data_IF_975449662274
#
_entry.id   IF_975449662274
#
_cell.length_a   1.000
_cell.length_b   1.000
_cell.length_c   1.000
_cell.angle_alpha   90.00
_cell.angle_beta   90.00
_cell.angle_gamma   90.00
#
_symmetry.space_group_name_H-M   'P 1'
#
loop_
_entity.id
_entity.type
_entity.pdbx_description
1 polymer ?
#
# COMPACT_ATOMS: atom_id res chain seq x y z
N UNK A 1 29.45 -53.56 47.40
CA UNK A 1 29.98 -51.95 47.36
C UNK A 1 29.24 -51.42 47.19
N UNK A 2 28.84 -50.11 47.78
CA UNK A 2 29.41 -49.62 48.62
C UNK A 2 30.16 -48.39 47.96
N UNK A 3 30.17 -46.90 48.02
CA UNK A 3 29.74 -46.12 48.91
C UNK A 3 29.14 -44.72 47.57
N UNK A 4 28.24 -44.00 48.11
CA UNK A 4 28.45 -42.74 49.54
C UNK A 4 29.49 -41.68 48.59
N UNK A 5 29.62 -40.35 47.99
CA UNK A 5 28.91 -39.40 49.23
C UNK A 5 28.82 -37.91 48.24
N UNK A 6 28.24 -36.62 48.35
CA UNK A 6 28.51 -35.48 49.10
C UNK A 6 30.33 -34.91 48.35
N UNK A 7 30.90 -33.48 48.71
CA UNK A 7 30.17 -32.08 48.95
C UNK A 7 31.52 -31.11 48.55
N UNK A 8 31.29 -30.05 48.85
CA UNK A 8 31.62 -28.55 48.90
C UNK A 8 32.72 -28.17 47.50
N UNK A 9 33.00 -27.65 47.16
CA UNK A 9 33.01 -26.03 48.37
C UNK A 9 33.38 -24.29 47.83
N UNK A 10 33.15 -23.54 47.79
CA UNK A 10 34.03 -22.23 48.06
C UNK A 10 34.49 -21.41 46.47
N UNK A 11 33.75 -20.35 46.51
CA UNK A 11 34.27 -19.13 46.48
C UNK A 11 35.32 -18.46 46.79
N UNK A 12 35.36 -16.75 45.61
CA UNK A 12 36.00 -15.96 45.60
C UNK A 12 36.07 -14.94 44.31
N UNK A 13 35.45 -14.00 44.43
CA UNK A 13 34.95 -12.68 45.25
C UNK A 13 35.91 -11.06 44.47
N UNK A 14 35.75 -10.52 44.27
CA UNK A 14 36.08 -8.72 43.96
C UNK A 14 35.98 -8.56 42.32
N UNK A 15 35.62 -7.66 41.80
CA UNK A 15 35.67 -6.02 42.31
C UNK A 15 34.66 -5.27 41.17
N UNK A 16 34.22 -4.11 42.13
CA UNK A 16 33.40 -2.73 41.62
C UNK A 16 33.80 -1.89 41.08
N UNK A 17 33.54 -1.04 40.40
CA UNK A 17 33.13 0.01 40.72
C UNK A 17 32.10 0.52 39.55
N UNK A 18 31.08 1.52 39.71
CA UNK A 18 30.91 2.45 40.35
C UNK A 18 31.44 3.42 40.26
N UNK A 19 31.23 4.70 39.55
CA UNK A 19 29.51 5.54 39.76
C UNK A 19 29.61 6.72 38.93
N UNK A 20 28.44 7.30 38.14
CA UNK A 20 28.06 8.68 38.45
C UNK A 20 29.26 9.79 38.35
N UNK A 21 28.93 11.25 37.68
CA UNK A 21 28.07 12.08 38.36
C UNK A 21 27.77 12.96 37.34
N UNK A 22 27.00 13.68 37.15
CA UNK A 22 26.28 15.42 36.74
C UNK A 22 27.55 16.51 36.69
N UNK A 23 27.45 17.58 35.89
CA UNK A 23 26.81 18.31 35.86
C UNK A 23 27.33 19.80 35.27
N UNK A 24 25.73 20.29 34.37
CA UNK A 24 26.05 21.64 34.02
C UNK A 24 26.66 22.42 33.04
N UNK A 25 25.59 23.36 32.01
CA UNK A 25 24.82 24.83 32.56
C UNK A 25 26.17 25.69 32.37
N UNK A 26 26.29 26.00 31.14
CA UNK A 26 25.88 27.58 30.52
C UNK A 26 26.17 28.31 29.32
N UNK A 27 25.95 28.38 28.03
CA UNK A 27 25.26 29.94 28.14
C UNK A 27 26.38 30.86 27.12
N UNK A 28 25.81 30.84 25.91
CA UNK A 28 25.96 32.73 25.39
C UNK A 28 25.82 32.02 23.46
N UNK A 29 24.86 32.15 22.83
CA UNK A 29 24.22 33.68 22.21
C UNK A 29 25.02 34.94 21.62
N UNK A 30 24.56 34.55 20.68
CA UNK A 30 24.58 35.23 19.50
C UNK A 30 24.68 34.50 17.99
N UNK A 31 23.71 34.93 16.89
CA UNK A 31 23.01 36.28 16.64
C UNK A 31 22.02 36.11 15.54
N UNK A 32 21.18 36.36 15.12
CA UNK A 32 20.50 36.46 14.12
C UNK A 32 20.82 36.02 12.84
N UNK A 33 19.71 35.42 11.88
CA UNK A 33 19.56 35.08 10.85
C UNK A 33 18.63 34.42 10.45
N UNK A 34 17.16 35.34 10.43
CA UNK A 34 15.84 35.15 9.95
C UNK A 34 16.50 35.48 7.92
N UNK A 35 16.09 34.33 7.39
CA UNK A 35 16.10 34.61 5.94
C UNK A 35 14.73 35.22 5.65
N UNK A 36 14.78 36.52 5.59
CA UNK A 36 13.18 36.81 5.05
C UNK A 36 13.35 36.70 3.58
N UNK A 37 12.21 36.45 3.09
CA UNK A 37 11.90 36.01 1.98
C UNK A 37 12.03 37.57 1.06
N UNK A 38 13.31 37.54 0.14
CA UNK A 38 13.19 38.57 -0.58
C UNK A 38 11.85 38.91 -1.68
N UNK A 39 11.05 39.71 -1.12
CA UNK A 39 10.08 40.35 -1.68
C UNK A 39 10.35 41.62 -2.69
N UNK A 40 10.34 41.21 -4.10
CA UNK A 40 10.54 42.14 -4.92
C UNK A 40 9.44 42.96 -5.22
N UNK A 41 9.74 44.34 -4.74
CA UNK A 41 8.76 45.55 -5.17
C UNK A 41 8.33 45.58 -6.61
N UNK A 42 6.95 45.52 -7.06
CA UNK A 42 6.49 45.45 -8.56
C UNK A 42 7.52 46.97 -9.33
N UNK A 43 7.79 47.11 -10.12
CA UNK A 43 7.51 48.16 -11.50
C UNK A 43 6.73 47.27 -12.49
N UNK A 44 5.83 48.48 -13.00
CA UNK A 44 5.18 47.91 -13.80
C UNK A 44 5.32 47.88 -15.20
N UNK A 45 5.62 47.61 -16.35
CA UNK A 45 4.65 47.42 -17.49
C UNK A 45 5.01 46.78 -18.88
N UNK A 46 3.71 46.04 -19.01
CA UNK A 46 3.31 45.46 -20.15
C UNK A 46 3.74 44.26 -20.62
N UNK A 47 2.23 43.06 -20.80
CA UNK A 47 2.30 42.41 -22.16
C UNK A 47 2.94 40.99 -22.32
N UNK A 48 2.05 39.96 -21.22
CA UNK A 48 1.04 38.96 -21.95
C UNK A 48 0.38 38.29 -21.09
N UNK A 49 -0.77 38.15 -20.82
CA UNK A 49 -1.83 37.77 -20.27
C UNK A 49 -1.46 36.12 -21.28
N UNK A 50 -0.77 35.31 -20.80
CA UNK A 50 -0.72 34.02 -20.89
C UNK A 50 -1.28 32.95 -19.87
N UNK A 51 -2.52 33.33 -19.11
CA UNK A 51 -2.53 31.99 -17.99
C UNK A 51 -2.34 30.74 -18.95
N UNK A 52 -1.50 30.42 -19.21
CA UNK A 52 -1.39 28.93 -18.40
C UNK A 52 -2.68 28.11 -17.86
N UNK A 53 -3.57 28.08 -18.26
CA UNK A 53 -4.67 26.95 -17.89
C UNK A 53 -3.89 25.49 -18.33
N UNK A 54 -3.03 25.10 -17.65
CA UNK A 54 -2.52 24.13 -17.48
C UNK A 54 -3.60 22.81 -17.57
N UNK A 55 -4.36 22.69 -18.65
CA UNK A 55 -5.70 21.78 -17.98
C UNK A 55 -5.05 20.52 -17.11
N UNK A 56 -5.29 20.70 -15.91
CA UNK A 56 -4.91 19.47 -15.27
C UNK A 56 -6.28 18.56 -16.14
N UNK A 57 -6.06 17.82 -16.60
CA UNK A 57 -6.72 16.17 -17.03
C UNK A 57 -6.80 15.34 -15.61
N UNK A 58 -7.99 15.73 -15.37
CA UNK A 58 -8.22 15.16 -13.84
C UNK A 58 -7.77 13.37 -14.18
N UNK A 59 -6.35 13.01 -13.84
CA UNK A 59 -6.18 12.05 -14.02
C UNK A 59 -6.97 11.24 -12.74
N UNK A 60 -7.40 10.01 -12.66
CA UNK A 60 -8.04 9.38 -11.47
C UNK A 60 -6.63 8.98 -11.41
N UNK A 61 -6.66 8.76 -9.74
CA UNK A 61 -5.66 8.65 -9.26
C UNK A 61 -6.29 6.99 -8.34
N UNK A 62 -5.48 6.01 -8.56
CA UNK A 62 -6.19 4.68 -8.94
C UNK A 62 -4.60 3.72 -8.05
N UNK A 63 -5.19 3.03 -7.07
CA UNK A 63 -4.33 2.48 -5.90
C UNK A 63 -4.60 0.63 -6.74
N UNK A 64 -3.62 -0.19 -7.24
CA UNK A 64 -3.51 -1.59 -7.94
C UNK A 64 -2.79 -2.39 -6.93
N UNK A 65 -3.35 -3.28 -6.23
CA UNK A 65 -2.48 -4.60 -5.86
C UNK A 65 -2.58 -5.60 -7.29
N UNK A 66 -1.51 -6.44 -7.33
CA UNK A 66 -1.43 -7.16 -8.12
C UNK A 66 -0.34 -8.52 -7.00
N UNK A 67 -1.39 -9.92 -7.29
CA UNK A 67 -0.85 -10.90 -6.77
C UNK A 67 -0.64 -12.00 -7.88
N UNK A 68 0.30 -12.86 -7.93
CA UNK A 68 1.01 -13.82 -9.08
C UNK A 68 1.43 -14.68 -8.40
N UNK A 69 0.73 -16.23 -8.47
CA UNK A 69 1.89 -17.03 -7.46
C UNK A 69 1.08 -18.68 -8.89
N UNK A 70 2.31 -19.12 -9.11
CA UNK A 70 1.68 -20.28 -9.45
C UNK A 70 1.15 -20.20 -11.04
N UNK A 71 1.67 -18.74 -11.53
CA UNK A 71 1.66 -18.59 -12.96
C UNK A 71 -0.10 -18.07 -13.03
N UNK A 72 -0.85 -17.58 -12.26
CA UNK A 72 -2.06 -17.14 -12.61
C UNK A 72 -1.99 -15.86 -11.70
N UNK A 73 -2.71 -14.45 -12.04
CA UNK A 73 -2.79 -13.77 -11.82
C UNK A 73 -3.56 -12.93 -11.43
N UNK A 74 -4.08 -12.41 -10.29
CA UNK A 74 -5.27 -12.08 -9.60
C UNK A 74 -4.71 -10.50 -9.28
N UNK A 75 -5.56 -9.18 -9.39
CA UNK A 75 -5.52 -7.72 -9.34
C UNK A 75 -6.88 -7.72 -8.81
N UNK A 76 -6.47 -6.10 -8.11
CA UNK A 76 -7.68 -5.50 -7.77
C UNK A 76 -7.50 -3.54 -7.78
N UNK A 77 -8.11 -3.27 -8.24
CA UNK A 77 -8.09 -1.56 -8.24
C UNK A 77 -9.25 -0.76 -7.47
N UNK A 78 -8.59 -0.20 -6.91
CA UNK A 78 -9.78 0.97 -6.27
C UNK A 78 -9.55 2.56 -6.79
N UNK A 79 -10.60 3.24 -7.54
CA UNK A 79 -10.62 4.84 -7.67
C UNK A 79 -10.80 6.13 -6.59
N UNK A 80 -9.37 6.55 -6.57
CA UNK A 80 -10.04 7.16 -4.70
C UNK A 80 -10.96 8.49 -5.32
N UNK A 81 -11.08 8.78 -6.39
CA UNK A 81 -12.17 10.04 -6.55
C UNK A 81 -13.55 9.33 -6.77
N UNK A 82 -14.03 8.06 -7.25
CA UNK A 82 -15.07 7.61 -7.34
C UNK A 82 -15.62 6.33 -6.43
N UNK A 83 -14.58 6.21 -5.65
CA UNK A 83 -14.56 5.30 -4.32
C UNK A 83 -14.91 3.43 -5.28
N UNK A 84 -15.05 3.65 -6.47
CA UNK A 84 -15.54 2.52 -6.94
C UNK A 84 -13.88 1.17 -6.68
N UNK A 85 -14.28 0.06 -6.81
CA UNK A 85 -13.06 -1.35 -6.77
C UNK A 85 -13.67 -1.99 -8.08
N UNK A 86 -12.52 -2.31 -8.23
CA UNK A 86 -12.32 -3.52 -9.54
C UNK A 86 -11.35 -4.65 -9.23
N UNK A 87 -12.13 -5.61 -9.76
CA UNK A 87 -11.55 -6.92 -9.59
C UNK A 87 -11.16 -7.21 -10.89
N UNK A 88 -9.64 -8.16 -10.85
CA UNK A 88 -8.74 -8.93 -12.53
C UNK A 88 -9.65 -10.25 -11.71
N UNK A 89 -10.73 -11.09 -11.81
CA UNK A 89 -10.91 -12.60 -12.28
C UNK A 89 -9.19 -13.62 -12.30
N UNK A 90 -9.38 -14.93 -11.73
CA UNK A 90 -8.07 -14.95 -11.86
C UNK A 90 -7.99 -15.62 -13.36
N UNK A 91 -6.84 -15.06 -13.68
CA UNK A 91 -5.99 -15.52 -15.16
C UNK A 91 -4.45 -15.90 -14.92
N UNK A 92 -4.32 -16.61 -16.51
CA UNK A 92 -3.08 -17.04 -16.24
C UNK A 92 -2.06 -16.08 -17.31
N UNK A 93 -0.97 -15.88 -16.03
CA UNK A 93 -0.08 -14.81 -16.40
C UNK A 93 1.74 -15.91 -16.55
N UNK A 94 2.22 -15.96 -17.32
CA UNK A 94 3.08 -16.73 -17.62
C UNK A 94 4.52 -15.76 -17.89
N UNK A 95 5.68 -16.12 -17.10
CA UNK A 95 7.03 -15.12 -17.66
C UNK A 95 7.36 -16.09 -19.00
N UNK A 96 8.50 -15.52 -19.58
CA UNK A 96 9.31 -14.06 -19.21
C UNK A 96 8.18 -12.86 -18.99
N UNK A 97 7.24 -12.77 -19.84
CA UNK A 97 6.77 -10.96 -20.15
C UNK A 97 5.47 -11.07 -19.13
N UNK A 98 4.75 -11.63 -18.60
CA UNK A 98 3.62 -11.42 -18.09
C UNK A 98 2.55 -10.37 -18.62
N UNK A 99 2.51 -10.31 -20.17
CA UNK A 99 1.46 -9.96 -20.40
C UNK A 99 0.53 -9.09 -20.11
N UNK A 100 -0.39 -10.09 -19.23
CA UNK A 100 -1.64 -9.69 -18.50
C UNK A 100 -1.10 -8.55 -17.72
N UNK A 101 -0.74 -8.65 -16.89
CA UNK A 101 -0.05 -7.33 -15.82
C UNK A 101 0.50 -6.64 -17.01
N UNK A 102 0.91 -6.59 -17.49
CA UNK A 102 1.77 -5.33 -18.39
C UNK A 102 0.31 -4.30 -19.00
N UNK A 103 -0.67 -5.49 -19.46
CA UNK A 103 -1.80 -4.83 -20.33
C UNK A 103 -2.69 -4.18 -18.97
N UNK A 104 -3.03 -4.50 -17.97
CA UNK A 104 -3.44 -4.03 -16.83
C UNK A 104 -2.65 -2.84 -16.27
N UNK A 105 -1.47 -2.85 -16.23
CA UNK A 105 -0.73 -1.71 -15.51
C UNK A 105 -1.24 -0.57 -16.41
N UNK A 106 -1.07 -0.85 -17.76
CA UNK A 106 -1.48 0.55 -18.88
C UNK A 106 -3.19 0.79 -19.15
N UNK A 107 -3.82 0.10 -18.71
CA UNK A 107 -5.20 0.42 -19.03
C UNK A 107 -5.58 1.19 -17.42
N UNK A 108 -5.01 1.02 -16.26
CA UNK A 108 -5.19 1.32 -15.35
C UNK A 108 -4.52 2.59 -14.82
N UNK A 109 -3.32 2.85 -15.11
CA UNK A 109 -2.10 3.69 -14.86
C UNK A 109 -2.25 4.22 -13.30
N UNK A 110 -1.77 3.41 -12.56
CA UNK A 110 -1.94 3.22 -11.11
C UNK A 110 -0.87 4.59 -10.55
N UNK A 111 -1.34 4.69 -9.44
CA UNK A 111 -0.17 6.01 -8.63
C UNK A 111 0.23 5.16 -7.91
N UNK A 112 -0.26 3.64 -7.63
CA UNK A 112 0.72 3.06 -6.13
C UNK A 112 0.29 1.19 -7.00
N UNK A 113 1.18 0.37 -6.98
CA UNK A 113 1.26 -0.69 -6.94
C UNK A 113 1.66 -1.33 -5.89
N UNK A 114 0.78 -2.03 -5.25
CA UNK A 114 1.07 -2.96 -4.09
C UNK A 114 1.32 -4.52 -4.39
N UNK A 115 2.38 -5.36 -4.22
CA UNK A 115 2.90 -6.58 -4.63
C UNK A 115 2.74 -7.58 -3.08
N UNK A 116 3.11 -8.58 -3.58
CA UNK A 116 3.59 -9.26 -2.03
C UNK A 116 4.89 -9.69 -1.93
N UNK A 117 5.66 -9.43 -0.93
CA UNK A 117 7.16 -9.05 -0.85
C UNK A 117 7.89 -10.32 -0.45
N UNK A 118 7.13 -11.91 -0.36
CA UNK A 118 7.27 -12.95 0.01
C UNK A 118 8.15 -13.50 -1.18
N UNK A 119 7.85 -13.11 -2.42
CA UNK A 119 9.10 -13.72 -3.14
C UNK A 119 9.52 -12.92 -4.33
N UNK A 120 10.48 -12.60 -4.56
CA UNK A 120 11.54 -11.87 -5.54
C UNK A 120 11.78 -12.88 -6.72
N UNK A 121 10.71 -13.33 -7.66
CA UNK A 121 10.70 -13.77 -8.43
C UNK A 121 10.49 -13.29 -9.64
N UNK A 122 10.60 -14.14 -10.79
CA UNK A 122 9.85 -13.34 -12.24
C UNK A 122 9.20 -12.00 -12.70
N UNK A 123 8.39 -12.73 -11.78
CA UNK A 123 6.75 -11.78 -11.80
C UNK A 123 7.53 -10.29 -10.70
N UNK A 124 7.84 -9.87 -9.88
CA UNK A 124 8.00 -9.33 -9.22
C UNK A 124 9.62 -7.85 -10.16
N UNK A 125 9.77 -8.89 -10.86
CA UNK A 125 11.44 -8.43 -11.33
C UNK A 125 10.58 -7.68 -12.66
N UNK A 126 9.45 -8.33 -13.59
CA UNK A 126 8.59 -7.54 -14.47
C UNK A 126 7.94 -6.29 -13.69
N UNK A 127 7.41 -6.12 -12.87
CA UNK A 127 6.56 -5.29 -12.33
C UNK A 127 7.55 -4.12 -11.92
N UNK A 128 8.73 -4.43 -11.12
CA UNK A 128 9.55 -3.78 -11.07
C UNK A 128 10.33 -2.71 -12.06
N UNK A 129 10.49 -3.65 -13.29
CA UNK A 129 10.74 -3.01 -14.51
C UNK A 129 9.16 -2.14 -15.09
N UNK A 130 8.29 -2.78 -15.11
CA UNK A 130 7.32 -2.04 -15.59
C UNK A 130 7.06 -0.51 -14.82
N UNK A 131 7.45 -0.86 -13.67
CA UNK A 131 6.90 0.56 -12.94
C UNK A 131 8.23 1.82 -12.61
N UNK A 132 9.41 0.97 -13.10
CA UNK A 132 10.78 1.59 -13.34
C UNK A 132 11.37 2.14 -14.33
N UNK A 133 10.98 1.14 -15.70
CA UNK A 133 11.72 1.44 -17.08
C UNK A 133 10.65 2.89 -17.76
N UNK A 134 9.75 3.36 -17.41
CA UNK A 134 9.35 4.14 -17.66
C UNK A 134 10.62 5.69 -18.36
N UNK A 135 11.22 5.14 -19.65
CA UNK A 135 12.16 5.83 -19.99
C UNK A 135 11.98 7.06 -20.48
N UNK A 136 12.05 8.53 -19.83
CA UNK A 136 12.39 10.05 -19.87
C UNK A 136 11.10 10.53 -20.03
N UNK A 137 10.24 10.76 -18.88
CA UNK A 137 9.35 12.13 -18.48
C UNK A 137 8.80 11.57 -17.08
N UNK A 138 8.87 10.60 -16.59
CA UNK A 138 7.53 9.66 -16.18
C UNK A 138 8.52 9.69 -14.46
N UNK A 139 9.85 9.65 -14.81
CA UNK A 139 10.12 8.75 -13.33
C UNK A 139 9.55 9.67 -11.63
N UNK A 140 8.58 8.92 -11.33
CA UNK A 140 7.54 8.89 -10.02
C UNK A 140 5.95 8.93 -10.19
N UNK A 141 6.04 8.70 -11.52
CA UNK A 141 3.98 8.62 -10.95
C UNK A 141 3.46 7.40 -10.52
N UNK A 142 4.67 6.57 -10.52
CA UNK A 142 3.91 5.30 -10.09
C UNK A 142 5.02 4.66 -8.60
N UNK A 143 4.12 4.61 -7.47
CA UNK A 143 4.79 4.17 -6.20
C UNK A 143 5.00 2.51 -6.23
N UNK A 144 6.20 1.80 -5.97
CA UNK A 144 5.87 0.21 -5.18
C UNK A 144 5.97 -0.03 -4.21
N UNK A 145 5.08 -0.73 -3.65
CA UNK A 145 4.73 -1.22 -2.21
C UNK A 145 4.70 -2.74 -2.25
N UNK A 146 6.09 -3.11 -1.31
CA UNK A 146 5.68 -4.32 -0.46
C UNK A 146 4.87 -4.89 0.28
N UNK A 147 3.88 -5.77 0.20
CA UNK A 147 3.18 -6.19 1.40
C UNK A 147 3.97 -7.55 1.85
N UNK A 148 3.41 -7.09 3.37
CA UNK A 148 4.00 -8.46 4.35
C UNK A 148 3.27 -9.35 4.43
N UNK A 149 3.23 -10.58 3.87
CA UNK A 149 2.11 -11.73 3.87
C UNK A 149 1.88 -12.38 5.19
N UNK A 150 2.35 -12.28 6.58
CA UNK A 150 1.26 -12.16 7.44
C UNK A 150 0.31 -11.76 7.92
N UNK A 151 0.48 -10.10 7.04
CA UNK A 151 -1.09 -9.70 7.42
C UNK A 151 -2.01 -9.50 6.44
N UNK A 152 -1.83 -10.67 5.22
CA UNK A 152 -2.34 -11.00 4.46
C UNK A 152 -2.71 -12.20 3.88
N UNK A 153 -3.23 -13.26 4.85
CA UNK A 153 -2.86 -14.18 4.68
C UNK A 153 -4.55 -14.76 3.56
N UNK A 154 -4.67 -16.14 3.37
CA UNK A 154 -5.90 -15.86 2.44
C UNK A 154 -7.24 -15.32 3.67
N UNK A 155 -7.34 -16.00 4.49
CA UNK A 155 -8.31 -16.24 5.16
C UNK A 155 -8.52 -14.50 5.90
N UNK A 156 -7.46 -14.26 6.16
CA UNK A 156 -7.96 -12.72 6.64
C UNK A 156 -8.38 -11.57 5.41
N UNK A 157 -8.06 -11.76 4.09
CA UNK A 157 -8.45 -11.59 2.70
C UNK A 157 -9.68 -11.42 2.75
N UNK A 158 -10.56 -12.66 2.60
CA UNK A 158 -11.41 -13.10 2.72
C UNK A 158 -12.56 -12.81 3.37
N UNK A 159 -11.76 -12.95 5.04
CA UNK A 159 -13.06 -12.56 6.11
C UNK A 159 -13.20 -10.61 5.85
N UNK A 160 -12.10 -10.16 5.32
CA UNK A 160 -12.30 -8.63 5.11
C UNK A 160 -13.41 -8.28 3.52
N UNK A 161 -12.96 -9.44 2.53
CA UNK A 161 -14.39 -9.10 1.94
C UNK A 161 -15.60 -9.86 2.29
N UNK A 162 -15.75 -10.58 2.90
CA UNK A 162 -17.05 -10.47 3.66
C UNK A 162 -17.63 -9.65 4.20
N UNK A 163 -16.51 -8.57 5.09
CA UNK A 163 -17.41 -7.41 5.87
C UNK A 163 -17.42 -6.17 5.09
N UNK A 164 -16.70 -6.22 3.95
CA UNK A 164 -17.39 -5.48 3.20
C UNK A 164 -18.71 -4.94 2.80
N UNK A 165 -18.99 -3.86 2.81
CA UNK A 165 -20.37 -2.94 2.91
C UNK A 165 -20.47 -2.00 1.29
N UNK A 166 -21.29 -2.63 0.46
CA UNK A 166 -21.61 -2.23 -0.85
C UNK A 166 -23.22 -1.68 -0.97
N UNK A 167 -23.17 -0.23 -1.43
CA UNK A 167 -24.74 -0.07 -1.62
C UNK A 167 -25.71 -0.65 -2.21
N UNK A 168 -25.14 -1.78 -2.83
CA UNK A 168 -25.94 -2.53 -3.92
C UNK A 168 -26.44 -3.50 -3.32
N UNK A 169 -26.11 -3.99 -1.91
CA UNK A 169 -26.19 -4.97 -0.88
C UNK A 169 -28.08 -4.87 -0.90
N UNK A 170 -29.07 -6.12 -0.42
CA UNK A 170 -29.67 -6.20 -0.41
C UNK A 170 -30.15 -5.41 1.43
N UNK A 171 -31.35 -4.36 1.22
CA UNK A 171 -31.52 -3.50 2.54
C UNK A 171 -32.07 -4.99 3.81
N UNK A 172 -31.54 -4.42 4.86
CA UNK A 172 -31.54 -5.73 5.90
C UNK A 172 -31.51 -6.84 5.72
N UNK A 173 -30.44 -7.42 5.11
CA UNK A 173 -29.78 -8.83 4.84
C UNK A 173 -29.53 -9.31 5.83
N UNK A 174 -29.46 -10.72 6.43
CA UNK A 174 -28.76 -11.19 7.34
C UNK A 174 -27.12 -11.50 6.81
N UNK A 175 -26.02 -11.70 8.08
CA UNK A 175 -24.81 -12.09 7.17
C UNK A 175 -24.96 -13.11 6.63
N UNK A 176 -25.90 -13.90 6.44
CA UNK A 176 -25.37 -15.50 5.87
C UNK A 176 -26.31 -14.84 4.41
N UNK A 177 -27.39 -13.81 4.25
CA UNK A 177 -27.96 -13.20 3.12
C UNK A 177 -26.61 -12.29 2.61
N UNK A 178 -25.91 -11.55 3.41
CA UNK A 178 -24.76 -10.79 2.27
C UNK A 178 -23.59 -11.95 2.18
N UNK A 179 -23.82 -12.94 2.45
CA UNK A 179 -22.80 -14.22 2.09
C UNK A 179 -22.66 -14.41 1.33
N UNK A 180 -24.46 -14.87 1.12
CA UNK A 180 -24.26 -15.65 -0.34
C UNK A 180 -24.68 -14.55 -1.35
N UNK A 181 -25.08 -13.10 -1.15
CA UNK A 181 -25.12 -12.15 -2.08
C UNK A 181 -22.93 -11.95 -2.77
N UNK A 182 -22.59 -12.17 -1.18
CA UNK A 182 -20.77 -11.86 -1.77
C UNK A 182 -20.50 -13.06 -3.26
N UNK A 183 -20.94 -13.91 -2.80
CA UNK A 183 -20.52 -15.30 -3.43
C UNK A 183 -21.70 -15.18 -4.70
N UNK A 184 -21.98 -14.42 -5.05
CA UNK A 184 -22.15 -14.15 -6.28
C UNK A 184 -22.03 -13.15 -7.52
N UNK A 185 -21.38 -12.11 -6.40
CA UNK A 185 -20.21 -11.25 -7.06
C UNK A 185 -18.87 -11.48 -7.17
N UNK A 186 -18.42 -12.44 -6.56
CA UNK A 186 -16.97 -13.16 -6.54
C UNK A 186 -16.78 -14.63 -6.08
N UNK A 187 -16.48 -15.31 -7.14
CA UNK A 187 -15.59 -16.56 -7.13
C UNK A 187 -14.40 -16.61 -5.98
N UNK A 188 -14.86 -17.04 -4.93
CA UNK A 188 -14.03 -17.47 -3.56
C UNK A 188 -13.31 -18.65 -3.81
N UNK A 189 -13.26 -19.30 -4.87
CA UNK A 189 -12.09 -20.22 -5.28
C UNK A 189 -11.14 -19.85 -5.84
N UNK A 190 -11.10 -18.48 -6.69
CA UNK A 190 -10.17 -17.90 -6.95
C UNK A 190 -9.17 -17.13 -5.98
N UNK A 191 -8.46 -17.76 -5.70
CA UNK A 191 -7.21 -17.82 -4.86
C UNK A 191 -6.62 -16.40 -4.46
N UNK A 192 -6.13 -15.78 -5.74
CA UNK A 192 -5.31 -14.56 -6.28
C UNK A 192 -6.00 -13.38 -6.50
N UNK A 193 -7.14 -13.41 -6.87
CA UNK A 193 -8.33 -12.17 -7.06
C UNK A 193 -8.80 -12.13 -5.90
N UNK A 194 -9.16 -12.94 -4.76
CA UNK A 194 -9.46 -13.06 -3.38
C UNK A 194 -8.48 -12.23 -2.68
N UNK A 195 -6.96 -12.46 -2.83
CA UNK A 195 -5.74 -11.93 -2.37
C UNK A 195 -5.89 -10.61 -2.62
N UNK A 196 -5.72 -10.23 -4.14
CA UNK A 196 -5.30 -9.13 -4.08
C UNK A 196 -6.58 -7.77 -3.81
N UNK A 197 -7.96 -8.51 -3.83
CA UNK A 197 -8.92 -7.17 -3.26
C UNK A 197 -8.87 -7.27 -1.68
N UNK A 198 -8.48 -8.29 -0.68
CA UNK A 198 -8.56 -8.31 0.51
C UNK A 198 -7.51 -7.69 0.68
N UNK A 199 -6.18 -7.92 0.38
CA UNK A 199 -5.15 -6.66 0.65
C UNK A 199 -5.59 -5.28 -0.11
N UNK A 200 -6.21 -5.14 -1.58
CA UNK A 200 -6.54 -3.89 -1.41
C UNK A 200 -7.41 -2.78 -0.45
N UNK A 201 -8.26 -3.55 0.17
CA UNK A 201 -9.00 -3.33 1.22
C UNK A 201 -8.43 -2.85 2.57
N UNK A 202 -7.52 -3.89 3.07
CA UNK A 202 -6.32 -3.72 4.05
C UNK A 202 -5.60 -1.92 3.90
N UNK A 203 -5.27 -2.32 2.73
CA UNK A 203 -4.21 -1.32 2.19
C UNK A 203 -5.20 0.12 2.41
N UNK A 204 -6.39 0.51 2.26
CA UNK A 204 -6.53 1.32 1.76
C UNK A 204 -7.37 2.09 3.68
N UNK A 205 -7.96 1.08 4.48
CA UNK A 205 -7.84 1.42 5.48
C UNK A 205 -6.83 1.60 6.81
N UNK A 206 -5.66 1.50 6.29
CA UNK A 206 -3.93 1.88 7.23
C UNK A 206 -3.83 2.92 6.43
N UNK A 207 -3.91 3.38 5.05
CA UNK A 207 -3.27 4.44 4.39
C UNK A 207 -3.96 5.79 4.18
N UNK A 208 -5.35 5.53 4.54
CA UNK A 208 -6.28 6.33 3.98
C UNK A 208 -5.80 8.01 4.29
N UNK A 209 -5.34 8.06 5.32
CA UNK A 209 -5.26 9.53 5.43
C UNK A 209 -3.77 10.01 4.66
N UNK A 210 -3.20 9.09 3.96
CA UNK A 210 -2.33 9.57 3.39
C UNK A 210 -2.94 9.35 1.38
N UNK A 211 -3.68 8.77 0.84
CA UNK A 211 -4.35 8.74 0.41
C UNK A 211 -5.08 10.01 -0.07
N UNK A 212 -6.23 10.33 0.97
CA UNK A 212 -6.80 11.07 0.55
C UNK A 212 -6.52 12.54 2.14
N UNK A 213 -6.99 13.84 1.31
CA UNK A 213 -6.89 15.25 2.18
C UNK A 213 -7.61 14.83 3.13
N UNK A 214 -8.51 14.04 3.13
CA UNK A 214 -9.78 14.29 4.35
C UNK A 214 -9.07 13.06 5.10
N UNK A 215 -8.69 14.01 5.82
CA UNK A 215 -7.83 13.28 7.45
C UNK A 215 -9.01 12.22 8.23
N UNK A 216 -9.89 12.65 8.43
CA UNK A 216 -11.56 12.22 8.74
C UNK A 216 -12.48 11.04 8.54
N UNK A 217 -12.11 11.29 7.28
CA UNK A 217 -13.27 10.55 6.06
C UNK A 217 -12.69 8.73 6.11
N UNK A 218 -13.22 7.52 6.01
CA UNK A 218 -13.06 6.39 5.88
C UNK A 218 -12.89 6.49 4.36
N UNK A 219 -12.23 5.55 3.99
CA UNK A 219 -12.43 4.71 2.33
C UNK A 219 -13.75 4.22 2.23
N UNK A 220 -14.63 4.84 1.15
CA UNK A 220 -15.92 4.52 0.88
C UNK A 220 -16.36 3.66 -0.39
N UNK A 221 -16.76 2.50 -0.23
CA UNK A 221 -16.76 1.57 -1.55
C UNK A 221 -18.07 1.49 -1.85
N UNK A 222 -18.41 2.17 -3.43
CA UNK A 222 -19.30 2.19 -3.77
C UNK A 222 -19.84 1.48 -4.96
N UNK A 223 -19.03 0.41 -5.58
CA UNK A 223 -18.96 -0.60 -6.54
C UNK A 223 -17.94 -1.74 -6.37
N UNK A 224 -18.64 -3.12 -6.85
CA UNK A 224 -17.62 -3.72 -7.25
C UNK A 224 -17.23 -4.17 -8.55
N UNK A 225 -17.05 -4.11 -9.65
CA UNK A 225 -16.41 -4.64 -10.53
C UNK A 225 -15.86 -4.88 -11.08
N UNK A 226 -15.84 -6.19 -12.04
CA UNK A 226 -15.02 -7.29 -12.96
C UNK A 226 -13.81 -5.63 -13.69
N UNK A 227 -12.61 -6.74 -14.17
CA UNK A 227 -12.07 -5.92 -15.19
C UNK A 227 -11.95 -6.73 -16.22
N UNK A 228 -12.22 -6.18 -17.17
CA UNK A 228 -12.20 -7.06 -18.46
C UNK A 228 -11.14 -6.53 -19.16
N UNK A 229 -9.85 -7.73 -19.52
CA UNK A 229 -8.38 -7.48 -19.61
C UNK A 229 -8.57 -7.84 -21.73
#
# INVERSE_FOLDING_TARGET
MMAETSSDGASTVLRQTTSSSTSNLNSNRSDNHFVIAQCRRNDDQNANDQRETSEETETEERVLVAYCRSGRLGAAYYTLRTGELFILEEIVDRPPEYQMFASLFRQVEPICVLLDGKNQGAFVQTVRKTVFDSDANDEGRCKLVFLSAKDYSFEACKRRIFNLSLPTEPQNASEEERSLYLRTVLDFSQTQSVHALGALLRYLDLNWANLNMDLHAKPQFLSLRIISL
#
